data_IF_496194091776
#
_entry.id   IF_496194091776
#
_cell.length_a   1.000
_cell.length_b   1.000
_cell.length_c   1.000
_cell.angle_alpha   90.00
_cell.angle_beta   90.00
_cell.angle_gamma   90.00
#
_symmetry.space_group_name_H-M   'P 1'
#
loop_
_entity.id
_entity.type
_entity.pdbx_description
1 polymer ?
#
# COMPACT_ATOMS: atom_id res chain seq x y z
N UNK A 1 -14.82 -7.53 0.19
CA UNK A 1 -14.82 -7.50 -1.22
C UNK A 1 -13.94 -6.47 -1.87
N UNK A 2 -13.57 -6.35 -2.88
CA UNK A 2 -12.32 -4.92 -2.69
C UNK A 2 -12.85 -4.59 -4.30
N UNK A 3 -12.95 -3.13 -4.04
CA UNK A 3 -12.81 -2.13 -5.34
C UNK A 3 -12.35 -2.38 -6.70
N UNK A 4 -12.80 -2.34 -7.72
CA UNK A 4 -12.36 -3.02 -9.30
C UNK A 4 -10.77 -2.96 -9.41
N UNK A 5 -10.72 -1.51 -9.46
CA UNK A 5 -8.95 -1.01 -9.56
C UNK A 5 -8.23 -1.54 -8.96
N UNK A 6 -8.66 -1.05 -7.41
CA UNK A 6 -7.57 -1.50 -6.18
C UNK A 6 -7.39 -3.51 -6.71
N UNK A 7 -8.50 -4.34 -7.15
CA UNK A 7 -8.08 -5.50 -7.45
C UNK A 7 -7.55 -5.87 -8.97
N UNK A 8 -7.42 -5.05 -9.54
CA UNK A 8 -6.47 -5.27 -10.69
C UNK A 8 -5.29 -5.45 -10.28
N UNK A 9 -4.99 -3.64 -9.85
CA UNK A 9 -3.59 -3.71 -9.02
C UNK A 9 -2.69 -4.44 -8.43
N UNK A 10 -3.54 -5.18 -7.63
CA UNK A 10 -3.37 -6.05 -6.86
C UNK A 10 -3.14 -7.81 -7.54
N UNK A 11 -3.77 -7.75 -8.00
CA UNK A 11 -3.76 -8.96 -8.84
C UNK A 11 -2.40 -8.89 -10.37
N UNK A 12 -2.61 -7.68 -11.28
CA UNK A 12 -1.25 -7.59 -11.97
C UNK A 12 0.03 -7.96 -11.19
N UNK A 13 -0.08 -7.01 -9.80
CA UNK A 13 0.88 -7.06 -8.78
C UNK A 13 1.23 -8.72 -8.52
N UNK A 14 0.34 -9.21 -8.89
CA UNK A 14 0.49 -10.75 -8.48
C UNK A 14 0.88 -11.58 -10.24
N UNK A 15 1.50 -10.70 -11.24
CA UNK A 15 1.76 -11.23 -12.42
C UNK A 15 0.63 -11.99 -13.19
N UNK A 16 -0.35 -11.70 -12.50
CA UNK A 16 -1.70 -11.73 -13.49
C UNK A 16 -1.87 -10.65 -14.83
N UNK A 17 -2.75 -10.84 -15.41
CA UNK A 17 -3.68 -10.37 -16.46
C UNK A 17 -4.72 -9.67 -15.79
N UNK A 18 -4.78 -8.91 -14.70
CA UNK A 18 -6.15 -8.46 -14.26
C UNK A 18 -7.17 -7.68 -14.91
N UNK A 19 -6.92 -6.89 -15.69
CA UNK A 19 -7.47 -6.20 -16.54
C UNK A 19 -8.53 -7.17 -17.64
N UNK A 20 -7.84 -7.85 -18.63
CA UNK A 20 -8.14 -8.80 -19.33
C UNK A 20 -8.85 -9.84 -18.48
N UNK A 21 -8.33 -10.51 -16.86
CA UNK A 21 -9.12 -11.32 -16.43
C UNK A 21 -10.57 -11.11 -15.78
N UNK A 22 -10.48 -9.69 -15.48
CA UNK A 22 -11.60 -9.24 -14.87
C UNK A 22 -12.97 -9.12 -15.72
N UNK A 23 -12.21 -8.40 -16.96
CA UNK A 23 -13.80 -8.40 -18.11
C UNK A 23 -13.93 -9.17 -18.94
N UNK A 24 -12.92 -10.27 -18.68
CA UNK A 24 -14.17 -11.44 -19.84
C UNK A 24 -14.88 -12.04 -18.39
N UNK A 25 -14.50 -12.46 -16.88
CA UNK A 25 -15.08 -12.75 -16.09
C UNK A 25 -16.48 -12.01 -16.17
N UNK A 26 -16.60 -10.77 -15.67
CA UNK A 26 -17.55 -10.01 -16.16
C UNK A 26 -18.54 -10.42 -17.51
N UNK A 27 -17.53 -10.45 -18.69
CA UNK A 27 -18.94 -11.12 -19.87
C UNK A 27 -19.03 -11.96 -19.69
N UNK A 28 -18.54 -13.28 -18.84
CA UNK A 28 -19.38 -14.77 -18.45
C UNK A 28 -20.24 -14.61 -17.61
N UNK A 29 -20.68 -13.21 -16.82
CA UNK A 29 -21.65 -13.33 -15.99
C UNK A 29 -20.72 -14.31 -13.99
N UNK A 30 -19.90 -14.54 -14.53
CA UNK A 30 -19.15 -14.80 -13.46
C UNK A 30 -18.48 -14.02 -12.30
N UNK A 31 -18.36 -12.76 -12.48
CA UNK A 31 -18.17 -11.77 -11.63
C UNK A 31 -19.31 -10.40 -11.96
N UNK A 32 -19.76 -9.41 -11.33
CA UNK A 32 -20.14 -8.30 -11.73
C UNK A 32 -19.39 -6.97 -10.60
N UNK A 33 -19.49 -6.07 -11.14
CA UNK A 33 -19.68 -4.75 -10.27
C UNK A 33 -20.39 -4.07 -10.00
N UNK A 34 -20.54 -4.06 -8.92
CA UNK A 34 -21.90 -3.17 -8.31
C UNK A 34 -21.74 -1.95 -8.06
N UNK A 35 -22.75 -0.92 -7.88
CA UNK A 35 -22.82 0.45 -8.71
C UNK A 35 -21.96 1.52 -8.15
N UNK A 36 -21.32 0.63 -6.86
CA UNK A 36 -20.27 1.37 -6.25
C UNK A 36 -18.61 0.81 -6.71
N UNK A 37 -18.64 0.28 -7.73
CA UNK A 37 -17.52 0.09 -8.47
C UNK A 37 -16.87 -1.43 -7.64
N UNK A 38 -17.44 -2.14 -6.61
CA UNK A 38 -16.87 -3.27 -5.87
C UNK A 38 -17.11 -4.82 -6.69
N UNK A 39 -16.13 -5.79 -6.69
CA UNK A 39 -15.85 -6.82 -7.19
C UNK A 39 -17.05 -7.74 -6.51
N UNK A 40 -18.34 -8.08 -7.24
CA UNK A 40 -19.60 -9.32 -6.50
C UNK A 40 -19.01 -10.63 -7.84
N UNK A 41 -19.27 -11.67 -6.36
CA UNK A 41 -18.85 -13.01 -7.16
C UNK A 41 -20.74 -13.64 -6.36
N UNK A 42 -21.19 -14.26 -7.65
CA UNK A 42 -22.39 -15.10 -6.48
C UNK A 42 -21.65 -16.33 -5.41
N UNK A 43 -22.26 -16.68 -4.45
CA UNK A 43 -21.70 -17.58 -3.38
C UNK A 43 -21.65 -19.01 -3.96
N UNK A 44 -22.32 -19.50 -4.75
CA UNK A 44 -22.69 -20.83 -5.64
C UNK A 44 -21.04 -20.95 -6.75
N UNK A 45 -20.79 -19.61 -7.00
CA UNK A 45 -19.83 -19.65 -7.97
C UNK A 45 -18.41 -19.58 -6.89
N UNK A 46 -18.61 -19.21 -6.20
CA UNK A 46 -17.59 -18.95 -4.95
C UNK A 46 -17.43 -20.18 -4.14
N UNK A 47 -18.23 -21.12 -3.93
CA UNK A 47 -18.02 -22.54 -3.42
C UNK A 47 -17.59 -23.68 -4.81
N UNK A 48 -18.05 -23.10 -5.73
CA UNK A 48 -17.46 -24.12 -6.82
C UNK A 48 -15.59 -23.93 -7.14
N UNK A 49 -15.33 -22.49 -7.15
CA UNK A 49 -14.06 -22.40 -6.77
C UNK A 49 -13.12 -22.59 -5.79
N UNK A 50 -13.77 -22.95 -4.85
CA UNK A 50 -13.14 -23.23 -3.67
C UNK A 50 -12.92 -24.54 -3.82
N UNK A 51 -14.07 -25.64 -4.31
CA UNK A 51 -14.15 -26.78 -3.99
C UNK A 51 -12.91 -27.26 -5.27
N UNK A 52 -12.35 -26.57 -6.55
CA UNK A 52 -11.53 -26.68 -7.23
C UNK A 52 -10.51 -27.23 -6.46
N UNK A 53 -10.51 -26.07 -5.48
CA UNK A 53 -8.59 -25.93 -4.69
C UNK A 53 -8.65 -27.09 -3.70
N UNK A 54 -10.21 -27.06 -3.07
CA UNK A 54 -9.96 -28.32 -2.35
C UNK A 54 -9.54 -29.59 -3.04
N UNK A 55 -10.26 -29.80 -4.32
CA UNK A 55 -9.33 -31.14 -4.90
C UNK A 55 -8.30 -31.04 -5.46
N UNK A 56 -7.20 -30.35 -5.71
CA UNK A 56 -6.10 -30.29 -5.29
C UNK A 56 -5.32 -31.01 -4.20
N UNK A 57 -5.63 -31.51 -3.45
CA UNK A 57 -5.50 -32.03 -1.68
C UNK A 57 -6.64 -31.95 -1.40
N UNK A 58 -7.15 -32.78 -1.21
CA UNK A 58 -8.63 -33.20 0.11
C UNK A 58 -8.61 -33.14 1.37
N UNK A 59 -7.40 -34.14 1.65
CA UNK A 59 -7.14 -34.33 3.54
C UNK A 59 -6.07 -33.31 3.63
N UNK A 60 -5.32 -33.35 3.01
CA UNK A 60 -3.75 -32.31 3.76
C UNK A 60 -4.09 -30.73 3.00
N UNK A 61 -4.97 -30.05 3.55
CA UNK A 61 -4.78 -28.15 3.64
C UNK A 61 -3.51 -27.18 3.07
N UNK A 62 -2.54 -27.75 4.04
CA UNK A 62 -0.85 -27.25 3.52
C UNK A 62 -0.63 -27.88 2.30
N UNK A 63 -0.86 -28.54 1.37
CA UNK A 63 -0.66 -28.82 0.16
C UNK A 63 -1.71 -28.12 -1.13
N UNK A 64 -2.53 -27.42 -0.61
CA UNK A 64 -3.56 -26.30 -1.82
C UNK A 64 -2.34 -25.12 -2.14
N UNK A 65 -2.98 -24.85 -3.24
CA UNK A 65 -2.45 -23.37 -3.49
C UNK A 65 -3.28 -22.40 -2.56
N UNK A 66 -4.00 -22.53 -2.03
CA UNK A 66 -5.23 -21.26 -1.94
C UNK A 66 -5.48 -21.70 -0.46
N UNK A 67 -5.81 -21.31 0.84
CA UNK A 67 -6.20 -21.19 2.38
C UNK A 67 -7.31 -20.07 2.57
N UNK A 68 -8.77 -20.24 3.14
CA UNK A 68 -9.67 -19.00 3.89
C UNK A 68 -10.50 -19.63 4.46
N UNK A 69 -10.36 -21.17 4.85
CA UNK A 69 -11.35 -21.85 6.25
C UNK A 69 -10.30 -21.74 6.96
N UNK A 70 -10.80 -20.87 7.95
CA UNK A 70 -10.61 -20.60 9.24
C UNK A 70 -9.56 -21.73 10.30
N UNK A 71 -10.45 -22.56 10.30
CA UNK A 71 -10.10 -23.78 10.80
C UNK A 71 -9.03 -24.54 10.39
N UNK A 72 -8.69 -24.57 9.17
CA UNK A 72 -7.66 -25.21 8.04
C UNK A 72 -6.63 -24.30 8.27
N UNK A 73 -6.55 -23.45 8.27
CA UNK A 73 -5.42 -22.48 8.40
C UNK A 73 -5.07 -22.34 9.74
N UNK A 74 -5.71 -22.35 10.68
CA UNK A 74 -5.39 -22.21 12.22
C UNK A 74 -4.49 -23.72 12.20
N UNK A 75 -4.96 -24.86 11.93
CA UNK A 75 -4.37 -26.30 11.93
C UNK A 75 -3.01 -26.08 10.86
N UNK A 76 -3.05 -25.71 9.67
CA UNK A 76 -1.78 -25.48 8.65
C UNK A 76 -0.89 -24.13 9.78
N UNK A 77 -1.15 -23.50 10.38
CA UNK A 77 -0.18 -22.49 10.93
C UNK A 77 0.31 -23.02 12.37
N UNK A 78 -0.46 -23.28 12.92
CA UNK A 78 -0.46 -24.17 14.21
C UNK A 78 0.76 -25.47 14.19
N UNK A 79 0.42 -26.13 13.33
CA UNK A 79 1.11 -27.52 12.86
C UNK A 79 2.21 -27.13 12.01
N UNK A 80 2.83 -25.98 11.41
CA UNK A 80 3.56 -25.95 10.32
C UNK A 80 3.34 -27.07 9.03
N UNK A 81 2.43 -27.07 8.98
CA UNK A 81 2.18 -28.51 8.19
C UNK A 81 2.34 -27.43 6.41
N UNK A 82 1.84 -26.11 6.47
CA UNK A 82 1.80 -25.54 5.12
C UNK A 82 3.52 -25.27 4.39
N UNK A 83 3.10 -25.74 2.96
CA UNK A 83 3.86 -26.31 1.82
C UNK A 83 4.77 -25.03 0.99
N UNK A 84 5.62 -24.94 -0.02
CA UNK A 84 5.94 -24.32 -0.98
C UNK A 84 4.54 -23.98 -1.89
N UNK A 85 3.70 -25.14 -2.41
CA UNK A 85 2.93 -24.80 -3.10
C UNK A 85 1.26 -24.05 -2.56
N UNK A 86 2.03 -23.18 -1.30
CA UNK A 86 0.67 -22.00 -0.65
C UNK A 86 0.98 -21.01 -1.21
N UNK A 87 0.07 -20.52 -2.20
CA UNK A 87 0.45 -18.74 -2.95
C UNK A 87 -0.72 -17.99 -2.00
N UNK A 88 -1.25 -17.92 -1.89
CA UNK A 88 -2.56 -17.01 -0.77
C UNK A 88 -3.01 -17.78 0.71
N UNK A 89 -3.16 -17.04 1.74
CA UNK A 89 -3.92 -17.07 2.71
C UNK A 89 -4.50 -15.59 3.04
N UNK A 90 -6.06 -15.82 3.09
CA UNK A 90 -7.41 -15.23 3.77
C UNK A 90 -7.77 -15.36 4.74
N UNK A 91 -8.12 -14.62 6.23
CA UNK A 91 -8.86 -15.12 6.80
C UNK A 91 -9.68 -14.22 7.29
N UNK A 92 -10.98 -13.49 6.74
CA UNK A 92 -11.54 -12.51 6.95
C UNK A 92 -12.79 -12.58 8.61
N UNK A 93 -12.93 -11.87 9.01
CA UNK A 93 -14.12 -11.22 9.83
C UNK A 93 -13.81 -12.18 11.44
N UNK A 94 -13.62 -11.43 12.67
CA UNK A 94 -14.01 -11.56 14.21
C UNK A 94 -14.80 -13.27 14.64
N UNK A 95 -15.13 -13.79 13.92
CA UNK A 95 -16.89 -14.23 15.07
C UNK A 95 -16.52 -15.68 15.11
N UNK A 96 -15.20 -15.87 14.64
CA UNK A 96 -14.94 -17.12 14.65
C UNK A 96 -13.68 -17.80 15.10
N UNK A 97 -13.27 -17.00 16.40
CA UNK A 97 -12.42 -17.67 17.22
C UNK A 97 -10.90 -16.83 16.51
N UNK A 98 -9.83 -17.19 17.69
CA UNK A 98 -8.50 -17.02 17.24
C UNK A 98 -7.51 -17.74 15.83
N UNK A 99 -6.75 -17.29 15.50
CA UNK A 99 -6.13 -18.02 14.62
C UNK A 99 -4.10 -17.94 15.20
N UNK A 100 -3.98 -18.92 15.61
CA UNK A 100 -2.74 -18.72 16.51
C UNK A 100 -1.43 -19.03 15.45
N UNK A 101 -0.45 -18.47 15.23
CA UNK A 101 0.63 -18.38 14.69
C UNK A 101 1.38 -18.71 15.72
N UNK A 102 2.48 -19.42 15.23
CA UNK A 102 4.07 -19.66 15.74
C UNK A 102 5.44 -19.32 14.87
N UNK A 103 6.58 -19.07 15.55
CA UNK A 103 7.81 -18.56 15.12
C UNK A 103 8.27 -18.96 13.50
N UNK A 104 7.50 -20.26 13.08
CA UNK A 104 7.83 -21.07 12.31
C UNK A 104 6.51 -21.15 10.98
N UNK A 105 5.75 -20.66 11.34
CA UNK A 105 4.23 -20.92 10.46
C UNK A 105 4.83 -20.51 9.00
N UNK A 106 5.52 -19.64 8.87
CA UNK A 106 5.30 -19.45 7.30
C UNK A 106 6.76 -19.87 6.52
N UNK A 107 7.56 -20.71 7.36
CA UNK A 107 9.11 -20.82 6.96
C UNK A 107 8.89 -21.69 5.69
N UNK A 108 8.23 -22.49 5.16
CA UNK A 108 7.98 -23.47 4.03
C UNK A 108 7.39 -22.50 3.11
N UNK A 109 6.94 -21.52 2.81
CA UNK A 109 5.35 -20.86 2.16
C UNK A 109 6.33 -20.14 1.51
N UNK A 110 7.39 -20.44 0.82
CA UNK A 110 8.02 -19.62 -0.15
C UNK A 110 7.69 -18.98 -1.11
N UNK A 111 6.42 -19.18 -2.29
CA UNK A 111 5.48 -18.95 -2.73
C UNK A 111 4.27 -18.19 -2.23
N UNK A 112 4.27 -17.61 -1.13
CA UNK A 112 2.97 -17.04 -0.55
C UNK A 112 2.88 -15.43 -1.12
N UNK A 113 2.09 -15.08 -1.82
CA UNK A 113 2.17 -14.16 -2.56
C UNK A 113 1.06 -13.42 -2.07
N UNK A 114 0.11 -13.93 -1.41
CA UNK A 114 -1.09 -13.01 -0.82
C UNK A 114 -1.56 -13.37 0.68
N UNK A 115 -1.44 -12.33 1.80
CA UNK A 115 -1.69 -13.15 2.94
C UNK A 115 -2.31 -11.61 3.45
N UNK A 116 -3.59 -12.52 4.01
CA UNK A 116 -4.69 -11.56 4.36
C UNK A 116 -5.18 -12.26 6.05
N UNK A 117 -4.85 -11.34 7.30
CA UNK A 117 -4.62 -12.54 8.49
C UNK A 117 -5.59 -11.23 9.45
N UNK A 118 -6.48 -11.21 10.32
CA UNK A 118 -7.55 -10.43 11.44
C UNK A 118 -7.30 -11.92 12.34
N UNK A 119 -7.39 -10.97 13.69
CA UNK A 119 -7.46 -11.60 14.92
C UNK A 119 -6.75 -12.90 15.20
N UNK A 120 -5.56 -12.55 14.94
CA UNK A 120 -4.22 -13.52 14.85
C UNK A 120 -3.54 -13.17 16.48
N UNK A 121 -3.23 -14.42 17.20
CA UNK A 121 -2.47 -14.18 18.28
C UNK A 121 -0.94 -14.86 18.21
N UNK A 122 -0.12 -14.37 18.07
CA UNK A 122 1.32 -14.12 18.03
C UNK A 122 2.25 -13.88 19.06
N UNK A 123 1.66 -14.38 20.16
CA UNK A 123 2.03 -14.67 21.57
C UNK A 123 3.40 -15.80 21.69
N UNK A 124 3.49 -16.76 20.79
CA UNK A 124 4.57 -17.57 20.01
C UNK A 124 5.68 -17.07 19.40
N UNK A 125 5.65 -15.66 19.13
CA UNK A 125 6.60 -14.74 18.38
C UNK A 125 5.95 -14.96 16.75
N UNK A 126 6.92 -14.46 15.94
CA UNK A 126 7.27 -14.50 14.38
C UNK A 126 8.46 -14.31 14.57
N UNK A 127 9.19 -15.65 14.00
CA UNK A 127 10.60 -15.41 13.12
C UNK A 127 11.13 -14.96 11.57
N UNK A 128 9.73 -15.67 10.68
CA UNK A 128 10.05 -15.47 9.46
C UNK A 128 8.42 -14.89 8.93
N UNK A 129 8.65 -14.28 8.12
CA UNK A 129 7.80 -13.98 6.78
C UNK A 129 8.41 -14.25 5.60
N UNK A 130 7.60 -14.97 4.52
CA UNK A 130 7.52 -15.22 3.07
C UNK A 130 8.55 -13.52 3.00
N UNK A 131 9.29 -13.81 1.64
CA UNK A 131 9.76 -12.45 1.06
C UNK A 131 9.33 -12.44 -0.13
N UNK A 132 8.54 -13.47 -0.78
CA UNK A 132 7.51 -13.79 -2.16
C UNK A 132 6.34 -12.71 -1.72
N UNK A 133 6.08 -12.25 -0.23
CA UNK A 133 4.54 -11.65 -0.48
C UNK A 133 4.51 -10.12 -1.29
N UNK A 134 3.23 -10.10 -1.93
CA UNK A 134 3.09 -8.97 -2.85
C UNK A 134 1.69 -8.25 -2.29
N UNK A 135 1.08 -9.04 -1.55
CA UNK A 135 0.31 -8.09 -0.51
C UNK A 135 0.35 -8.76 0.75
N UNK A 136 0.27 -8.46 1.71
CA UNK A 136 0.04 -8.06 3.27
C UNK A 136 -0.93 -6.82 3.39
N UNK A 137 -1.78 -8.05 3.70
CA UNK A 137 -3.20 -7.51 4.90
C UNK A 137 -3.16 -8.01 6.11
N UNK A 138 -2.33 -7.50 7.09
CA UNK A 138 -2.70 -8.20 8.76
C UNK A 138 -3.23 -6.97 9.52
N UNK A 139 -4.39 -7.18 9.90
CA UNK A 139 -5.09 -6.14 11.46
C UNK A 139 -4.46 -7.02 12.63
N UNK A 140 -3.90 -5.85 13.48
CA UNK A 140 -4.07 -6.27 14.84
C UNK A 140 -2.83 -6.82 15.30
N UNK A 141 -2.25 -6.32 14.28
CA UNK A 141 -0.28 -7.12 14.41
C UNK A 141 0.35 -6.62 15.68
N UNK A 142 0.25 -7.76 16.58
CA UNK A 142 0.48 -7.21 17.98
C UNK A 142 2.25 -7.44 17.80
N UNK A 143 2.99 -7.16 17.40
CA UNK A 143 4.76 -7.28 17.56
C UNK A 143 4.85 -6.15 17.16
N UNK A 144 5.88 -5.55 17.56
CA UNK A 144 6.09 -4.18 17.72
C UNK A 144 7.31 -3.53 16.46
N UNK A 145 7.64 -4.80 15.59
CA UNK A 145 8.40 -4.94 14.45
C UNK A 145 8.57 -5.92 13.91
N UNK A 146 8.74 -5.89 12.12
CA UNK A 146 8.71 -7.28 11.34
C UNK A 146 9.63 -7.95 11.63
N UNK A 147 10.21 -9.26 11.47
CA UNK A 147 11.05 -10.40 11.93
C UNK A 147 12.32 -9.63 10.88
N UNK A 148 13.48 -9.71 11.29
CA UNK A 148 14.82 -9.12 10.43
C UNK A 148 14.75 -10.27 9.26
N UNK A 149 14.38 -10.67 9.18
CA UNK A 149 14.39 -11.90 8.23
C UNK A 149 13.98 -11.56 6.71
N UNK A 150 12.54 -10.65 7.04
CA UNK A 150 11.72 -10.33 6.21
C UNK A 150 12.28 -9.15 5.49
N UNK A 151 12.78 -9.43 4.63
CA UNK A 151 13.14 -8.41 3.33
C UNK A 151 12.72 -8.87 2.15
N UNK A 152 11.30 -8.45 1.90
CA UNK A 152 10.56 -8.53 0.86
C UNK A 152 11.53 -8.42 -0.32
N UNK A 153 11.71 -9.31 -1.67
CA UNK A 153 12.29 -8.95 -2.61
C UNK A 153 11.91 -7.78 -3.13
N UNK A 154 13.51 -6.76 -3.66
CA UNK A 154 12.88 -6.05 -4.47
C UNK A 154 11.74 -5.70 -5.52
N UNK A 155 11.06 -6.70 -5.93
CA UNK A 155 9.94 -6.60 -7.11
C UNK A 155 8.62 -6.63 -6.80
N UNK A 156 8.75 -7.39 -5.52
CA UNK A 156 7.29 -8.12 -5.43
C UNK A 156 6.15 -7.44 -4.48
N UNK A 157 6.51 -6.64 -3.15
CA UNK A 157 5.66 -5.95 -2.38
C UNK A 157 4.90 -4.93 -2.81
N UNK A 158 3.55 -5.03 -3.34
CA UNK A 158 2.93 -3.96 -3.78
C UNK A 158 2.00 -3.15 -2.92
N UNK A 159 1.00 -3.88 -1.98
CA UNK A 159 0.25 -3.59 -0.90
C UNK A 159 0.58 -3.64 -0.02
N UNK A 160 0.96 -3.09 1.38
CA UNK A 160 1.09 -3.26 2.75
C UNK A 160 -0.23 -2.50 4.02
N UNK A 161 -0.84 -3.35 4.02
CA UNK A 161 -1.91 -3.09 4.79
C UNK A 161 -2.07 -3.62 6.37
N UNK A 162 -1.37 -2.55 7.64
CA UNK A 162 -1.32 -3.12 8.68
C UNK A 162 -2.40 -2.42 9.94
N UNK A 163 -3.19 -2.23 9.68
CA UNK A 163 -4.32 -1.58 11.00
C UNK A 163 -4.48 -2.21 12.01
N UNK A 164 -4.59 -0.96 12.64
CA UNK A 164 -4.53 -1.34 14.34
C UNK A 164 -3.44 -2.26 14.75
N UNK A 165 -2.35 -2.08 14.73
CA UNK A 165 -0.96 -2.56 14.65
C UNK A 165 -0.17 -1.86 15.56
N UNK A 166 0.48 -2.72 16.95
CA UNK A 166 1.57 -2.86 17.74
C UNK A 166 3.01 -2.20 17.10
N UNK A 167 2.89 -2.63 15.45
CA UNK A 167 4.39 -1.23 14.87
C UNK A 167 4.75 -0.57 15.51
N UNK A 168 6.12 -0.21 15.91
CA UNK A 168 6.41 0.60 16.10
C UNK A 168 7.06 1.47 15.14
N UNK A 169 7.75 0.86 14.07
CA UNK A 169 8.24 0.76 12.67
C UNK A 169 8.00 0.11 12.12
N UNK A 170 7.90 0.05 10.02
CA UNK A 170 7.69 -0.50 9.41
C UNK A 170 9.16 -1.17 9.41
N UNK A 171 10.05 -0.49 9.27
CA UNK A 171 11.70 -0.69 9.14
C UNK A 171 12.39 0.22 9.28
N UNK A 172 13.72 -0.18 10.17
CA UNK A 172 14.82 0.53 10.93
C UNK A 172 15.58 0.88 9.80
N UNK A 173 16.13 -0.22 8.82
CA UNK A 173 16.64 -0.05 7.39
C UNK A 173 16.51 0.78 6.51
N UNK A 174 17.08 1.52 5.49
CA UNK A 174 16.40 1.42 3.87
C UNK A 174 16.39 0.53 3.47
N UNK A 175 14.86 -0.04 3.41
CA UNK A 175 14.74 -1.07 2.00
C UNK A 175 14.14 -0.32 0.58
N UNK A 176 14.72 -0.59 -0.48
CA UNK A 176 14.18 -0.22 -1.56
C UNK A 176 13.33 -1.41 -2.44
N UNK A 177 12.25 -0.65 -1.86
CA UNK A 177 10.60 -1.30 -2.35
C UNK A 177 10.06 -0.50 -3.48
N UNK A 178 10.51 -1.09 -4.41
CA UNK A 178 10.28 0.24 -5.79
C UNK A 178 8.84 -0.67 -6.47
N UNK A 179 8.53 -1.37 -5.79
CA UNK A 179 6.91 -2.10 -6.48
C UNK A 179 6.21 -1.54 -5.60
N UNK A 180 6.44 -0.84 -4.33
CA UNK A 180 5.04 -0.68 -3.56
C UNK A 180 4.43 0.82 -3.22
N UNK A 181 3.00 0.68 -3.83
CA UNK A 181 1.90 1.22 -4.39
C UNK A 181 1.14 2.00 -2.95
N UNK A 182 0.97 0.90 -2.28
CA UNK A 182 -0.11 1.11 -0.87
C UNK A 182 0.41 0.86 0.57
N UNK A 183 0.43 1.75 0.88
CA UNK A 183 1.11 1.48 2.66
C UNK A 183 -0.38 1.98 3.27
N UNK A 184 -1.05 1.26 4.19
CA UNK A 184 -2.38 1.63 5.29
C UNK A 184 -1.35 1.17 6.61
N UNK A 185 -1.28 2.00 7.49
CA UNK A 185 -1.16 1.98 9.12
C UNK A 185 -2.47 2.28 9.72
N UNK A 186 -3.56 2.66 9.21
CA UNK A 186 -4.54 3.18 10.15
C UNK A 186 -4.46 2.63 11.54
N UNK A 187 -5.06 3.55 12.44
CA UNK A 187 -4.80 3.18 13.93
C UNK A 187 -4.27 2.64 14.55
N UNK A 188 -2.96 2.61 14.12
CA UNK A 188 -1.44 2.17 14.76
C UNK A 188 -0.63 2.80 15.96
N UNK A 189 -1.34 2.84 17.08
CA UNK A 189 -1.45 3.79 18.07
C UNK A 189 0.23 3.90 18.41
N UNK A 190 1.00 2.67 18.30
CA UNK A 190 2.64 2.31 18.35
C UNK A 190 3.21 3.06 17.74
N UNK A 191 2.86 2.88 16.52
CA UNK A 191 4.26 4.21 15.07
C UNK A 191 4.53 5.39 15.43
N UNK A 192 5.76 5.54 16.06
CA UNK A 192 6.77 5.97 16.19
C UNK A 192 7.14 7.14 15.02
N UNK A 193 7.43 6.58 13.84
CA UNK A 193 8.04 7.15 12.51
C UNK A 193 7.79 6.25 11.33
N UNK A 194 7.47 6.91 10.41
CA UNK A 194 7.21 6.49 8.39
C UNK A 194 8.68 6.20 8.22
N UNK A 195 8.56 5.19 7.33
CA UNK A 195 9.93 4.51 6.70
C UNK A 195 10.11 5.50 5.95
N UNK A 196 11.13 5.80 5.57
CA UNK A 196 12.01 6.65 4.91
C UNK A 196 11.37 6.36 3.18
N UNK A 197 11.04 7.37 2.71
CA UNK A 197 9.58 7.14 1.24
C UNK A 197 11.04 7.51 0.27
N UNK A 198 12.28 7.93 -0.18
CA UNK A 198 13.31 7.40 -0.71
C UNK A 198 13.46 6.26 -1.82
N UNK A 199 13.47 5.53 -0.53
CA UNK A 199 13.80 4.38 -0.79
C UNK A 199 12.04 3.40 -1.25
N UNK A 200 11.21 4.12 -1.19
CA UNK A 200 9.50 3.89 -2.05
C UNK A 200 9.34 4.89 -2.96
N UNK A 201 9.80 5.10 -4.39
CA UNK A 201 9.81 6.14 -4.87
C UNK A 201 8.60 5.86 -5.89
N UNK A 202 7.70 4.75 -6.12
CA UNK A 202 6.10 4.81 -6.38
C UNK A 202 5.01 4.00 -5.64
N UNK A 203 5.32 5.17 -4.20
CA UNK A 203 4.37 5.07 -3.16
C UNK A 203 3.20 5.69 -3.59
N UNK A 204 1.97 5.26 -4.32
CA UNK A 204 0.74 6.30 -4.18
C UNK A 204 -0.32 6.54 -3.71
N UNK A 205 -0.33 5.54 -2.69
CA UNK A 205 -1.52 6.23 -1.40
C UNK A 205 -0.60 5.49 0.08
N UNK A 206 -0.84 6.50 1.04
CA UNK A 206 -0.50 6.64 2.27
C UNK A 206 -1.27 6.51 3.39
N UNK A 207 -1.72 5.62 4.12
CA UNK A 207 -2.77 5.95 4.40
C UNK A 207 -2.34 5.83 6.57
N UNK A 208 -2.47 6.95 7.05
CA UNK A 208 -2.03 6.85 8.57
C UNK A 208 -2.78 7.47 9.39
N UNK A 209 -4.21 7.58 9.89
CA UNK A 209 -5.20 7.54 10.25
C UNK A 209 -5.03 7.05 12.08
N UNK A 210 -5.46 8.05 12.70
CA UNK A 210 -5.53 7.68 13.85
C UNK A 210 -4.26 7.63 14.34
N UNK A 211 -2.92 7.28 13.62
CA UNK A 211 -1.43 6.90 14.28
C UNK A 211 -1.13 8.16 15.32
N UNK A 212 -1.80 8.04 16.45
CA UNK A 212 -1.45 8.78 17.02
C UNK A 212 -0.04 9.12 17.66
N UNK A 213 1.11 8.61 17.54
CA UNK A 213 1.85 8.80 18.38
C UNK A 213 3.48 9.50 17.25
N UNK A 214 2.25 9.36 16.14
CA UNK A 214 4.20 10.73 14.92
C UNK A 214 3.34 12.14 15.54
N UNK A 215 4.44 12.50 16.71
CA UNK A 215 4.21 13.31 17.09
C UNK A 215 5.18 14.71 16.28
N UNK A 216 6.19 14.08 15.75
CA UNK A 216 7.47 15.27 15.41
C UNK A 216 7.47 15.56 14.02
N UNK A 217 6.94 15.31 13.20
CA UNK A 217 6.68 15.82 11.42
C UNK A 217 6.27 17.24 11.60
N UNK A 218 7.40 18.03 11.01
CA UNK A 218 6.66 19.33 10.25
C UNK A 218 6.26 19.69 8.95
N UNK A 219 6.07 18.94 8.21
CA UNK A 219 5.81 19.25 7.05
C UNK A 219 5.54 18.05 5.95
N UNK A 220 5.35 18.31 4.79
CA UNK A 220 5.50 17.41 3.38
C UNK A 220 5.79 17.91 2.47
N UNK A 221 6.91 16.96 2.47
CA UNK A 221 8.20 17.05 0.76
C UNK A 221 7.11 16.39 -0.19
N UNK A 222 6.48 16.60 -1.01
CA UNK A 222 6.10 16.31 -2.30
C UNK A 222 6.86 16.22 -3.35
N UNK A 223 7.03 15.47 -4.40
CA UNK A 223 7.48 15.21 -5.31
C UNK A 223 6.92 14.78 -6.59
N UNK A 224 7.49 15.68 -8.01
CA UNK A 224 7.00 14.22 -9.31
C UNK A 224 7.44 14.65 -10.39
N UNK A 225 7.99 13.79 -11.24
CA UNK A 225 8.68 14.14 -12.27
C UNK A 225 7.66 13.90 -13.47
N UNK A 226 7.86 14.72 -14.61
CA UNK A 226 6.94 15.09 -15.77
C UNK A 226 7.93 14.51 -17.06
N UNK A 227 6.76 13.77 -18.00
CA UNK A 227 7.51 14.36 -19.55
C UNK A 227 6.92 15.35 -20.14
N UNK A 228 7.26 16.08 -21.01
CA UNK A 228 7.28 17.18 -22.59
C UNK A 228 7.21 16.30 -23.08
N UNK A 229 5.88 16.07 -24.21
CA UNK A 229 6.11 15.53 -25.57
C UNK A 229 7.50 15.87 -26.65
N UNK A 230 7.23 15.47 -27.30
CA UNK A 230 8.66 15.33 -28.49
C UNK A 230 9.15 16.43 -29.24
N UNK A 231 7.42 16.57 -29.58
CA UNK A 231 6.94 18.03 -30.21
C UNK A 231 6.83 19.04 -29.80
N UNK A 232 6.91 19.44 -28.68
CA UNK A 232 7.17 20.60 -27.56
C UNK A 232 8.44 20.81 -27.63
N UNK A 233 9.23 21.77 -28.31
CA UNK A 233 10.68 21.99 -27.76
C UNK A 233 10.79 22.40 -26.30
N UNK A 234 10.14 23.01 -25.79
CA UNK A 234 9.79 23.61 -24.66
C UNK A 234 8.37 23.50 -23.99
N UNK A 235 8.19 23.34 -22.96
CA UNK A 235 6.78 23.45 -22.18
C UNK A 235 6.30 25.23 -21.79
N UNK A 236 5.39 25.37 -22.34
CA UNK A 236 5.09 26.62 -22.35
C UNK A 236 5.17 27.20 -20.83
N UNK A 237 5.14 28.82 -20.54
CA UNK A 237 4.38 29.26 -19.34
C UNK A 237 2.99 28.59 -19.02
N UNK A 238 2.05 28.54 -20.39
CA UNK A 238 0.84 28.31 -20.01
C UNK A 238 0.62 26.81 -19.96
N UNK A 239 1.29 25.84 -19.61
CA UNK A 239 1.63 24.51 -19.23
C UNK A 239 1.76 24.38 -18.01
N UNK A 240 2.72 25.22 -17.78
CA UNK A 240 2.96 24.93 -15.83
C UNK A 240 1.72 25.68 -15.45
N UNK A 241 1.10 26.64 -15.91
CA UNK A 241 -0.15 27.52 -15.41
C UNK A 241 -1.09 26.16 -15.57
N UNK A 242 -1.31 25.43 -15.49
CA UNK A 242 -1.92 24.48 -16.07
C UNK A 242 -1.49 23.54 -14.99
N UNK A 243 -0.98 23.07 -14.55
CA UNK A 243 -0.26 22.05 -13.85
C UNK A 243 -1.33 22.11 -12.01
N UNK A 244 -1.30 20.95 -11.76
CA UNK A 244 -2.53 20.89 -10.67
C UNK A 244 -2.01 20.27 -9.51
N UNK A 245 -1.46 20.56 -8.19
CA UNK A 245 -1.43 19.36 -7.40
C UNK A 245 -3.05 19.65 -6.15
N UNK A 246 -3.04 18.69 -6.11
CA UNK A 246 -4.40 18.67 -5.47
C UNK A 246 -4.07 17.55 -4.10
N UNK A 247 -4.36 18.30 -2.73
CA UNK A 247 -4.04 17.78 -1.77
C UNK A 247 -5.43 17.18 -1.01
N UNK A 248 -5.91 15.74 -0.88
CA UNK A 248 -6.77 16.21 0.05
C UNK A 248 -7.17 15.20 1.12
N UNK A 249 -7.63 15.60 2.41
CA UNK A 249 -7.33 15.39 3.50
C UNK A 249 -9.00 14.93 4.29
N UNK A 250 -9.17 13.64 4.57
CA UNK A 250 -10.34 13.25 4.54
C UNK A 250 -11.58 13.29 3.68
N UNK A 251 -10.72 13.63 2.98
CA UNK A 251 -11.79 13.40 1.35
C UNK A 251 -11.85 15.32 1.18
N UNK A 252 -11.50 15.97 2.11
CA UNK A 252 -11.73 17.48 1.78
C UNK A 252 -10.28 18.04 1.06
N UNK A 253 -10.65 18.75 -0.51
CA UNK A 253 -9.70 19.04 -1.44
C UNK A 253 -9.26 20.45 -0.65
N UNK A 254 -8.16 20.13 -0.50
CA UNK A 254 -7.50 21.37 -0.90
C UNK A 254 -6.67 21.43 -2.32
N UNK A 255 -6.38 22.77 -2.82
CA UNK A 255 -4.95 22.87 -3.31
C UNK A 255 -4.28 23.43 -3.05
N UNK A 256 -3.00 23.50 -2.37
CA UNK A 256 -2.04 24.20 -1.58
C UNK A 256 -1.94 24.85 -3.00
N UNK A 257 -0.91 26.02 -2.76
CA UNK A 257 -0.56 27.22 -3.21
C UNK A 257 0.68 26.65 -3.91
N UNK A 258 0.38 25.92 -4.74
CA UNK A 258 1.59 25.22 -5.51
C UNK A 258 2.33 26.33 -6.31
N UNK A 259 1.15 27.24 -7.07
CA UNK A 259 1.56 28.14 -8.48
C UNK A 259 2.94 28.95 -8.47
N UNK A 260 3.82 28.82 -7.25
CA UNK A 260 4.54 30.06 -7.39
C UNK A 260 6.00 29.85 -7.82
N UNK A 261 6.03 28.38 -7.78
CA UNK A 261 7.58 27.69 -7.97
C UNK A 261 7.84 27.16 -9.11
N UNK A 262 6.59 27.03 -10.01
CA UNK A 262 6.74 26.11 -11.34
C UNK A 262 7.57 27.18 -13.00
N UNK A 263 7.29 28.65 -12.07
CA UNK A 263 7.23 29.74 -13.18
C UNK A 263 9.04 29.32 -13.40
N UNK A 264 9.59 29.61 -12.23
CA UNK A 264 11.17 28.99 -12.37
C UNK A 264 11.94 28.22 -13.26
N UNK A 265 11.37 26.97 -13.67
CA UNK A 265 11.42 26.31 -14.13
C UNK A 265 11.86 26.37 -15.93
N UNK A 266 12.09 27.41 -16.31
CA UNK A 266 12.11 27.38 -17.76
C UNK A 266 13.53 27.55 -17.72
N UNK A 267 13.73 26.60 -18.35
CA UNK A 267 13.70 25.94 -19.40
C UNK A 267 13.84 23.92 -19.22
N UNK A 268 12.71 23.40 -18.60
CA UNK A 268 12.87 22.02 -18.89
C UNK A 268 12.87 21.12 -19.88
N UNK A 269 13.99 20.31 -19.36
CA UNK A 269 13.89 19.60 -20.27
C UNK A 269 13.15 17.88 -19.89
N UNK A 270 12.63 16.82 -21.04
CA UNK A 270 11.79 15.87 -20.37
C UNK A 270 12.69 15.13 -18.86
N UNK A 271 11.96 14.55 -17.90
CA UNK A 271 12.23 13.99 -16.72
C UNK A 271 12.70 14.65 -15.40
N UNK A 272 12.18 16.42 -15.34
CA UNK A 272 12.47 17.21 -14.59
C UNK A 272 11.97 16.78 -12.96
N UNK A 273 12.87 16.16 -12.37
CA UNK A 273 12.12 16.09 -10.35
C UNK A 273 11.71 17.73 -10.25
N UNK A 274 10.69 17.83 -9.23
CA UNK A 274 9.80 18.85 -8.99
C UNK A 274 9.66 18.72 -7.24
N UNK A 275 10.04 19.27 -6.50
CA UNK A 275 9.83 19.27 -5.06
C UNK A 275 9.18 20.44 -4.41
N UNK A 276 8.60 19.84 -3.42
CA UNK A 276 7.89 21.13 -2.81
C UNK A 276 7.82 20.64 -1.13
N UNK A 277 8.13 21.41 -0.53
CA UNK A 277 7.61 21.04 0.87
C UNK A 277 6.69 22.34 1.65
N UNK A 278 5.69 20.78 1.71
CA UNK A 278 4.38 22.00 2.51
C UNK A 278 4.36 22.38 4.14
N UNK A 279 4.81 22.97 4.46
CA UNK A 279 4.73 23.16 6.16
C UNK A 279 3.17 23.36 6.63
N UNK A 280 3.14 23.09 7.92
CA UNK A 280 1.88 22.36 8.77
C UNK A 280 1.00 23.79 8.30
N UNK A 281 1.39 24.90 8.47
CA UNK A 281 0.49 26.07 7.92
C UNK A 281 0.10 26.81 7.05
N UNK A 282 1.31 26.52 5.89
CA UNK A 282 0.37 26.96 4.65
C UNK A 282 -0.84 25.36 3.96
N UNK A 283 -0.86 24.49 4.54
CA UNK A 283 -1.82 23.59 4.07
C UNK A 283 -3.17 24.66 5.02
N UNK A 284 -3.69 25.24 4.16
CA UNK A 284 -4.62 25.85 4.40
C UNK A 284 -6.12 25.22 5.06
N UNK A 285 -6.20 23.89 5.70
CA UNK A 285 -7.54 23.27 6.45
C UNK A 285 -7.13 24.07 7.60
N UNK A 286 -8.40 24.51 8.12
CA UNK A 286 -8.37 25.49 9.30
C UNK A 286 -8.95 24.33 10.35
N UNK A 287 -8.74 23.21 10.17
CA UNK A 287 -9.59 21.83 10.83
C UNK A 287 -8.21 21.05 11.46
N UNK A 288 -6.66 21.29 11.16
CA UNK A 288 -5.71 20.55 11.56
C UNK A 288 -5.39 20.46 13.29
N UNK A 289 -6.08 21.53 13.77
CA UNK A 289 -6.13 21.22 15.38
C UNK A 289 -7.13 20.93 16.12
N UNK A 290 -8.30 20.17 16.01
CA UNK A 290 -9.31 19.31 16.15
C UNK A 290 -9.62 18.42 16.20
N UNK A 291 -9.09 17.08 16.63
CA UNK A 291 -9.56 15.51 16.24
C UNK A 291 -9.53 15.13 15.20
N UNK A 292 -8.96 13.83 14.71
CA UNK A 292 -9.67 13.13 13.62
C UNK A 292 -8.79 13.51 12.46
N UNK A 293 -7.28 13.23 12.31
CA UNK A 293 -6.47 12.72 11.06
C UNK A 293 -6.39 11.61 10.25
N UNK A 294 -7.23 11.44 9.17
CA UNK A 294 -7.90 10.06 8.65
C UNK A 294 -6.70 9.73 7.46
N UNK A 295 -6.91 10.40 5.85
CA UNK A 295 -6.72 10.34 4.48
C UNK A 295 -6.44 11.20 3.80
N UNK A 296 -5.12 10.97 3.84
CA UNK A 296 -4.19 11.96 2.74
C UNK A 296 -3.68 11.89 1.36
N UNK A 297 -4.77 12.22 0.08
CA UNK A 297 -4.22 11.89 -0.59
C UNK A 297 -3.52 13.15 -1.49
N UNK A 298 -2.44 12.74 -2.03
CA UNK A 298 -2.15 13.79 -3.00
C UNK A 298 -2.10 13.41 -4.35
N UNK A 299 -2.71 14.09 -5.15
CA UNK A 299 -3.01 13.74 -6.73
C UNK A 299 -2.41 15.09 -7.72
N UNK A 300 -1.23 14.60 -8.77
CA UNK A 300 -1.11 15.64 -9.40
C UNK A 300 -1.29 15.40 -10.73
N UNK A 301 -1.71 16.32 -12.02
CA UNK A 301 -1.90 16.01 -13.07
C UNK A 301 -1.78 17.81 -14.21
N UNK A 302 -2.08 17.77 -15.18
CA UNK A 302 -1.97 18.95 -16.17
C UNK A 302 -3.16 18.79 -16.37
N UNK A 303 -3.70 20.47 -17.00
CA UNK A 303 -5.42 20.69 -16.89
C UNK A 303 -5.63 21.44 -18.39
N UNK A 304 -5.69 19.98 -19.71
CA UNK A 304 -5.38 21.29 -20.84
C UNK A 304 -3.99 21.44 -21.14
N UNK A 305 -3.06 20.61 -20.59
CA UNK A 305 -1.76 20.82 -21.34
C UNK A 305 -1.32 19.13 -21.82
N UNK A 306 -0.75 19.03 -22.57
CA UNK A 306 -0.51 17.52 -23.23
C UNK A 306 1.10 16.99 -22.35
N UNK A 307 1.27 17.29 -21.42
CA UNK A 307 2.08 17.02 -20.41
C UNK A 307 1.70 16.14 -19.64
N UNK A 308 2.46 14.63 -19.24
CA UNK A 308 2.56 13.72 -18.53
C UNK A 308 3.02 13.05 -17.05
N UNK A 309 2.65 13.17 -15.84
CA UNK A 309 3.14 12.76 -14.81
C UNK A 309 3.50 11.47 -15.21
N UNK A 310 5.19 11.37 -14.82
CA UNK A 310 5.90 9.92 -14.67
C UNK A 310 5.89 8.75 -13.59
N UNK A 311 6.14 10.13 -12.66
CA UNK A 311 6.13 9.87 -11.29
C UNK A 311 5.87 11.04 -10.16
N UNK A 312 5.20 10.07 -9.04
CA UNK A 312 5.24 11.02 -8.20
C UNK A 312 5.56 10.48 -6.55
N UNK A 313 5.64 11.08 -5.56
CA UNK A 313 6.05 10.47 -4.37
C UNK A 313 5.71 11.46 -3.19
N UNK A 314 5.32 10.94 -2.50
CA UNK A 314 5.15 12.01 -0.92
C UNK A 314 5.67 11.69 0.32
N UNK A 315 6.18 12.33 0.89
CA UNK A 315 7.08 12.09 2.23
C UNK A 315 6.65 13.08 3.20
N UNK A 316 6.49 12.64 4.55
CA UNK A 316 6.67 13.38 6.06
C UNK A 316 8.27 14.02 6.18
N UNK A 317 8.31 15.43 6.39
CA UNK A 317 9.30 15.66 6.86
C UNK A 317 9.22 15.50 8.33
N UNK A 318 10.31 15.28 9.70
CA UNK A 318 10.56 15.32 10.72
C UNK A 318 11.33 16.18 10.97
N UNK A 319 11.13 16.94 12.41
CA UNK A 319 11.88 17.98 12.85
C UNK A 319 13.81 17.37 12.58
N UNK A 320 14.22 16.14 12.72
CA UNK A 320 15.24 15.44 13.08
C UNK A 320 15.66 15.39 11.33
N UNK A 321 14.96 15.88 10.32
CA UNK A 321 15.47 15.80 8.99
C UNK A 321 16.10 17.30 8.54
N UNK A 322 15.66 18.18 9.39
CA UNK A 322 15.88 19.39 9.16
C UNK A 322 17.60 19.68 9.62
N UNK A 323 17.87 18.68 10.93
CA UNK A 323 19.17 19.49 11.46
C UNK A 323 20.13 18.35 10.53
N UNK A 324 19.69 17.60 10.24
CA UNK A 324 20.67 17.01 8.67
C UNK A 324 21.11 18.04 7.61
N UNK A 325 20.39 18.70 7.24
CA UNK A 325 20.68 19.49 5.95
C UNK A 325 21.45 20.91 6.36
N UNK A 326 20.76 21.46 7.81
CA UNK A 326 21.65 22.42 8.07
C UNK A 326 22.92 22.27 8.39
N UNK A 327 23.61 21.22 9.40
CA UNK A 327 25.00 20.45 9.30
C UNK A 327 25.86 20.29 7.73
N UNK A 328 25.12 20.43 6.94
CA UNK A 328 25.73 20.33 5.22
C UNK A 328 25.66 21.68 4.31
N UNK A 329 25.35 22.63 5.17
CA UNK A 329 25.53 24.17 4.54
C UNK A 329 26.48 25.03 5.36
#
# INVERSE_FOLDING_TARGET
>A
MRHKDHAREALDGCGFYADIGIDILVEKALLGIDSYGFLRMHDLLQEKGQEVVRRESPDEPGRRNRLWNRKEVNYVLCQNTGTETIEGIMVDVEYLGVVHVNSKSFSKMNKLRYLKLMGVDLSNGLEYLPNSLRILEWSEFSLKSFPSSFYPEHEHLRELSMCHSDLEYLWREVKPLHNLKRIDLRYSLSLVKTPDFRSIPFLEHLILEGCERLHEWIGFALCVVFAVPEHQLYGSEEDLDNFLCKLSINGEVGTPSVNYALESLLPAMSNHLWLCYLPPHECYFYFWCEDIYSNIEASFGFIGSTMEVIECGFHLVYEEDFEVLVEQT
#
